data_IF_897739520883
#
_entry.id   IF_897739520883
#
_cell.length_a   1.000
_cell.length_b   1.000
_cell.length_c   1.000
_cell.angle_alpha   90.00
_cell.angle_beta   90.00
_cell.angle_gamma   90.00
#
_symmetry.space_group_name_H-M   'P 1'
#
loop_
_entity.id
_entity.type
_entity.pdbx_description
1 polymer ?
#
# COMPACT_ATOMS: atom_id res chain seq x y z
N UNK A 1 -25.64 -11.28 -0.32
CA UNK A 1 -24.53 -12.37 -0.87
C UNK A 1 -23.79 -11.27 -2.38
N UNK A 2 -22.56 -11.06 -2.12
CA UNK A 2 -21.99 -10.32 -3.48
C UNK A 2 -21.78 -11.70 -4.08
N UNK A 3 -21.80 -11.20 -5.35
CA UNK A 3 -21.86 -12.65 -6.74
C UNK A 3 -21.51 -12.28 -7.96
N UNK A 4 -20.28 -12.28 -8.30
CA UNK A 4 -19.64 -12.29 -9.77
C UNK A 4 -20.37 -12.84 -10.77
N UNK A 5 -21.09 -12.08 -10.90
CA UNK A 5 -21.61 -12.66 -12.80
C UNK A 5 -20.73 -12.78 -13.93
N UNK A 6 -19.90 -11.74 -14.33
CA UNK A 6 -19.32 -11.83 -15.36
C UNK A 6 -17.72 -11.16 -15.32
N UNK A 7 -16.56 -11.66 -15.91
CA UNK A 7 -15.61 -11.10 -16.32
C UNK A 7 -15.28 -9.97 -17.14
N UNK A 8 -14.15 -9.21 -16.87
CA UNK A 8 -14.07 -7.93 -18.42
C UNK A 8 -12.47 -8.82 -18.68
N UNK A 9 -12.68 -8.48 -20.19
CA UNK A 9 -11.12 -9.35 -20.64
C UNK A 9 -10.70 -7.80 -21.13
N UNK A 10 -9.61 -7.98 -21.52
CA UNK A 10 -8.47 -6.86 -22.01
C UNK A 10 -9.10 -7.31 -23.76
N UNK A 11 -8.43 -6.48 -24.44
CA UNK A 11 -7.93 -6.42 -26.10
C UNK A 11 -7.13 -7.78 -26.23
N UNK A 12 -6.52 -7.89 -25.29
CA UNK A 12 -5.47 -8.75 -25.31
C UNK A 12 -5.66 -10.16 -25.42
N UNK A 13 -7.27 -10.30 -25.06
CA UNK A 13 -8.16 -11.26 -24.37
C UNK A 13 -7.85 -12.31 -23.08
N UNK A 14 -6.85 -11.37 -21.84
CA UNK A 14 -6.30 -12.11 -20.94
C UNK A 14 -7.69 -10.97 -19.74
N UNK A 15 -8.06 -12.03 -18.96
CA UNK A 15 -8.98 -11.86 -17.96
C UNK A 15 -8.90 -11.40 -16.65
N UNK A 16 -9.02 -10.11 -16.38
CA UNK A 16 -8.38 -8.61 -14.96
C UNK A 16 -8.73 -9.36 -14.05
N UNK A 17 -9.11 -11.24 -13.95
CA UNK A 17 -9.43 -11.94 -12.65
C UNK A 17 -7.91 -12.28 -11.40
N UNK A 18 -7.94 -12.08 -10.61
CA UNK A 18 -6.79 -12.59 -9.47
C UNK A 18 -5.51 -11.50 -9.75
N UNK A 19 -5.41 -11.32 -11.49
CA UNK A 19 -4.17 -10.54 -11.54
C UNK A 19 -4.85 -8.94 -12.32
N UNK A 20 -5.41 -8.79 -12.32
CA UNK A 20 -5.48 -7.13 -12.10
C UNK A 20 -5.21 -6.87 -13.84
N UNK A 21 -4.52 -5.85 -13.91
CA UNK A 21 -3.68 -5.39 -14.50
C UNK A 21 -2.52 -4.85 -14.68
N UNK A 22 -1.29 -6.02 -15.05
CA UNK A 22 -0.31 -5.98 -14.70
C UNK A 22 0.51 -4.79 -15.59
N UNK A 23 1.84 -3.82 -14.48
CA UNK A 23 2.14 -3.14 -15.45
C UNK A 23 3.33 -3.44 -16.16
N UNK A 24 4.11 -3.46 -16.61
CA UNK A 24 5.51 -3.27 -17.33
C UNK A 24 6.66 -3.09 -16.30
N UNK A 25 6.83 -2.06 -15.91
CA UNK A 25 7.14 -1.80 -14.44
C UNK A 25 6.68 -1.82 -13.38
N UNK A 26 6.82 -2.97 -12.39
CA UNK A 26 5.76 -2.79 -10.70
C UNK A 26 6.30 -2.06 -9.95
N UNK A 27 5.91 -1.22 -9.29
CA UNK A 27 6.22 -1.06 -8.10
C UNK A 27 6.04 -1.75 -7.10
N UNK A 28 7.14 -2.02 -5.96
CA UNK A 28 6.27 -2.30 -4.24
C UNK A 28 5.18 -1.58 -3.64
N UNK A 29 4.04 -2.78 -3.61
CA UNK A 29 3.01 -1.85 -2.87
C UNK A 29 2.80 -2.36 -1.39
N UNK A 30 2.49 -1.49 -0.83
CA UNK A 30 2.60 -2.26 0.60
C UNK A 30 1.16 -3.44 0.64
N UNK A 31 0.60 -3.19 0.05
CA UNK A 31 -0.39 -4.89 -0.59
C UNK A 31 0.30 -6.04 -0.52
N UNK A 32 1.32 -6.24 -1.08
CA UNK A 32 2.73 -7.48 -1.34
C UNK A 32 2.43 -8.08 -0.35
N UNK A 33 2.34 -7.40 0.84
CA UNK A 33 2.81 -8.41 2.02
C UNK A 33 1.59 -9.10 2.84
N UNK A 34 0.49 -9.08 1.90
CA UNK A 34 -0.91 -9.60 2.27
C UNK A 34 -1.18 -10.59 1.10
N UNK A 35 -1.10 -11.70 1.77
CA UNK A 35 -1.86 -13.15 0.38
C UNK A 35 -3.15 -12.88 0.62
N UNK A 36 -3.89 -13.01 1.63
CA UNK A 36 -5.60 -12.66 2.12
C UNK A 36 -5.92 -11.22 1.45
N UNK A 37 -5.32 -10.57 1.01
CA UNK A 37 -6.39 -9.18 0.11
C UNK A 37 -6.53 -9.69 -0.96
N UNK A 38 -7.79 -9.20 -1.45
CA UNK A 38 -8.11 -8.81 -2.52
C UNK A 38 -9.34 -9.89 -3.34
N UNK A 39 -9.79 -9.69 -4.49
CA UNK A 39 -10.48 -11.05 -5.34
C UNK A 39 -10.31 -12.45 -5.01
N UNK A 40 -8.47 -12.56 -5.13
CA UNK A 40 -8.18 -13.87 -5.37
C UNK A 40 -8.19 -14.95 -4.23
N UNK A 41 -8.26 -13.82 -2.99
CA UNK A 41 -8.53 -14.33 -1.60
C UNK A 41 -10.45 -14.80 -1.00
N UNK A 42 -10.55 -15.13 -2.17
CA UNK A 42 -12.21 -15.20 -1.87
C UNK A 42 -12.54 -16.75 -2.50
N UNK A 43 -12.57 -17.83 -1.89
CA UNK A 43 -13.24 -19.30 -2.43
C UNK A 43 -14.17 -18.61 -3.26
N UNK A 44 -15.10 -17.92 -3.66
CA UNK A 44 -16.14 -17.96 -5.08
C UNK A 44 -15.74 -17.50 -6.16
N UNK A 45 -13.93 -16.73 -6.14
CA UNK A 45 -13.39 -16.18 -6.97
C UNK A 45 -13.55 -16.45 -8.53
N UNK A 46 -13.69 -15.86 -9.85
CA UNK A 46 -13.97 -16.73 -10.59
C UNK A 46 -12.20 -16.47 -10.92
N UNK A 47 -11.86 -18.00 -11.34
CA UNK A 47 -10.55 -18.18 -12.14
C UNK A 47 -10.14 -17.19 -13.35
N UNK A 48 -8.95 -16.96 -13.18
CA UNK A 48 -7.91 -16.00 -14.42
C UNK A 48 -8.36 -17.37 -15.95
N UNK A 49 -8.39 -16.97 -16.49
CA UNK A 49 -8.61 -17.48 -18.69
C UNK A 49 -8.11 -16.28 -19.23
N UNK A 50 -7.99 -16.47 -20.40
CA UNK A 50 -8.10 -15.58 -21.60
C UNK A 50 -9.01 -16.88 -22.72
N UNK A 51 -9.15 -15.21 -23.61
CA UNK A 51 -9.71 -15.59 -24.47
C UNK A 51 -9.49 -14.96 -26.19
N UNK A 52 -10.08 -15.24 -27.00
CA UNK A 52 -9.57 -15.27 -28.08
C UNK A 52 -8.82 -13.32 -28.11
N UNK A 53 -8.40 -13.06 -28.67
CA UNK A 53 -7.46 -11.48 -28.73
C UNK A 53 -8.07 -10.77 -29.88
N UNK A 54 -8.58 -9.30 -29.50
CA UNK A 54 -8.97 -8.59 -30.71
C UNK A 54 -7.54 -8.18 -31.49
N UNK A 55 -7.75 -8.09 -32.63
CA UNK A 55 -6.86 -7.33 -33.36
C UNK A 55 -6.70 -5.64 -33.33
N UNK A 56 -5.59 -5.21 -32.75
CA UNK A 56 -5.68 -3.68 -32.62
C UNK A 56 -4.37 -3.09 -33.22
N UNK A 57 -4.36 -2.02 -33.28
CA UNK A 57 -3.21 -1.32 -34.07
C UNK A 57 -2.66 -0.72 -32.58
N UNK A 58 -1.42 -1.42 -32.18
CA UNK A 58 -0.45 -0.16 -31.26
C UNK A 58 0.53 1.28 -31.80
N UNK A 59 -0.47 2.21 -30.66
CA UNK A 59 0.27 3.78 -31.07
C UNK A 59 0.97 3.87 -30.04
N UNK A 60 2.61 4.22 -30.61
CA UNK A 60 3.43 4.26 -29.50
C UNK A 60 4.24 3.14 -29.60
N UNK A 61 5.12 2.49 -30.14
CA UNK A 61 5.76 1.25 -29.45
C UNK A 61 6.35 1.38 -28.17
N UNK A 62 6.01 1.51 -27.42
CA UNK A 62 6.68 1.55 -25.69
C UNK A 62 7.62 0.19 -25.29
N UNK A 63 6.86 -0.81 -26.18
CA UNK A 63 7.69 -1.75 -26.07
C UNK A 63 9.47 -2.11 -26.50
N UNK A 64 9.36 -1.07 -27.35
CA UNK A 64 10.99 -0.94 -27.52
C UNK A 64 12.16 -0.22 -26.54
N UNK A 65 11.19 0.86 -25.68
CA UNK A 65 11.98 1.67 -24.26
C UNK A 65 12.19 0.66 -23.40
N UNK A 66 11.12 -0.20 -23.11
CA UNK A 66 10.79 -1.25 -22.11
C UNK A 66 12.41 -1.11 -21.29
N UNK A 67 13.43 -1.97 -22.31
CA UNK A 67 14.31 -2.25 -21.62
C UNK A 67 15.43 -1.45 -21.13
N UNK A 68 15.56 -0.49 -21.61
CA UNK A 68 16.09 0.82 -21.26
C UNK A 68 15.06 1.61 -19.89
N UNK A 69 13.81 1.92 -19.69
CA UNK A 69 12.93 1.93 -19.23
C UNK A 69 13.19 1.03 -17.92
N UNK A 70 13.75 0.08 -17.68
CA UNK A 70 13.55 -0.86 -16.87
C UNK A 70 14.97 -0.75 -16.32
N UNK A 71 16.16 -0.59 -16.71
CA UNK A 71 17.30 -0.39 -16.40
C UNK A 71 17.56 1.15 -15.67
N UNK A 72 16.47 2.17 -16.35
CA UNK A 72 16.57 3.35 -15.57
C UNK A 72 16.07 3.14 -14.27
N UNK A 73 15.28 2.56 -14.17
CA UNK A 73 14.09 2.54 -13.13
C UNK A 73 14.86 1.98 -11.85
N UNK A 74 15.61 1.04 -12.27
CA UNK A 74 16.24 -0.27 -11.17
C UNK A 74 17.74 1.05 -10.76
N UNK A 75 18.47 1.45 -11.37
CA UNK A 75 19.02 2.62 -10.84
C UNK A 75 18.15 3.81 -9.50
N UNK A 76 17.33 4.14 -10.54
CA UNK A 76 16.66 5.28 -9.49
C UNK A 76 15.97 4.60 -8.11
N UNK A 77 14.93 3.21 -8.37
CA UNK A 77 15.05 2.54 -7.37
C UNK A 77 15.88 2.49 -6.31
N UNK A 78 17.33 1.95 -6.60
CA UNK A 78 18.25 1.68 -5.94
C UNK A 78 19.01 2.78 -4.91
N UNK A 79 18.61 4.18 -5.82
CA UNK A 79 19.65 5.47 -5.46
C UNK A 79 18.07 6.09 -4.37
N UNK A 80 17.17 5.79 -4.24
CA UNK A 80 15.97 6.03 -3.74
C UNK A 80 15.45 6.28 -2.10
N UNK A 81 15.79 6.61 -1.39
CA UNK A 81 15.62 6.21 0.30
C UNK A 81 14.55 6.06 0.31
N UNK A 82 13.44 6.45 -0.29
CA UNK A 82 11.74 5.97 -0.07
C UNK A 82 11.44 4.88 -0.43
N UNK A 83 11.84 3.97 -1.85
CA UNK A 83 11.92 2.76 -2.09
C UNK A 83 12.29 2.05 -1.35
N UNK A 84 13.48 2.22 -0.73
CA UNK A 84 14.79 1.56 -0.17
C UNK A 84 13.86 1.09 0.78
N UNK A 85 12.96 2.37 1.63
CA UNK A 85 11.89 2.31 3.07
C UNK A 85 11.11 1.37 2.88
N UNK A 86 10.13 1.37 1.67
CA UNK A 86 9.19 0.95 1.48
C UNK A 86 9.09 -0.43 0.85
N UNK A 87 10.14 -1.17 0.47
CA UNK A 87 10.57 -2.59 0.26
C UNK A 87 10.95 -2.86 1.59
N UNK A 88 11.70 -2.23 2.42
CA UNK A 88 11.56 -2.82 3.64
C UNK A 88 10.88 -2.91 4.49
N UNK A 89 9.90 -2.31 4.85
CA UNK A 89 8.69 -2.12 5.35
C UNK A 89 7.67 -3.43 5.14
N UNK A 90 7.71 -3.61 3.66
CA UNK A 90 7.21 -4.81 2.54
C UNK A 90 7.49 -5.97 3.52
N UNK A 91 8.76 -6.16 3.52
CA UNK A 91 9.37 -6.89 4.04
C UNK A 91 9.60 -7.47 5.20
N UNK A 92 9.29 -6.90 6.06
CA UNK A 92 9.30 -6.40 7.87
C UNK A 92 8.00 -7.10 7.98
N UNK A 93 6.84 -6.79 7.31
CA UNK A 93 5.77 -6.81 7.49
C UNK A 93 5.16 -8.03 7.06
N UNK A 94 5.49 -8.53 6.31
CA UNK A 94 5.62 -10.12 5.72
C UNK A 94 5.92 -10.81 6.91
N UNK A 95 7.41 -10.77 7.41
CA UNK A 95 8.20 -11.56 8.36
C UNK A 95 7.21 -11.11 9.33
N UNK A 96 6.58 -10.82 9.90
CA UNK A 96 5.67 -10.56 11.35
C UNK A 96 4.28 -11.35 11.14
N UNK A 97 3.93 -11.59 9.26
CA UNK A 97 2.46 -11.94 9.45
C UNK A 97 3.18 -13.69 9.46
N UNK A 98 4.19 -14.05 8.30
CA UNK A 98 4.51 -15.40 8.52
C UNK A 98 4.69 -15.92 10.17
N UNK A 99 4.60 -15.65 11.10
CA UNK A 99 4.90 -15.70 12.63
C UNK A 99 3.69 -16.54 12.91
N UNK A 100 3.81 -18.14 13.03
CA UNK A 100 2.73 -19.04 13.35
C UNK A 100 2.17 -18.86 14.50
N UNK A 101 3.25 -18.32 15.64
CA UNK A 101 3.11 -18.10 17.16
C UNK A 101 3.55 -16.74 17.87
N UNK A 102 2.67 -16.84 18.73
CA UNK A 102 2.82 -15.52 19.64
C UNK A 102 3.46 -15.87 21.30
N UNK A 103 4.34 -15.50 21.54
CA UNK A 103 4.72 -15.39 23.13
C UNK A 103 3.38 -14.94 23.84
N UNK A 104 3.05 -15.78 25.18
CA UNK A 104 1.89 -15.45 26.05
C UNK A 104 2.64 -14.59 27.43
N UNK A 105 3.45 -14.78 27.48
CA UNK A 105 4.50 -14.06 28.30
C UNK A 105 4.29 -12.14 27.81
N UNK A 106 3.56 -11.45 28.90
CA UNK A 106 3.00 -10.26 28.81
C UNK A 106 4.75 -9.28 28.95
N UNK A 107 5.93 -10.02 29.43
CA UNK A 107 7.21 -9.45 29.53
C UNK A 107 7.89 -9.09 27.71
N UNK A 108 7.91 -10.54 27.54
CA UNK A 108 7.83 -11.07 26.20
C UNK A 108 7.28 -10.30 25.28
N UNK A 109 6.10 -10.04 24.90
CA UNK A 109 5.93 -9.30 24.09
C UNK A 109 5.49 -7.86 24.33
N UNK A 110 6.30 -6.92 25.18
CA UNK A 110 6.35 -5.82 25.30
C UNK A 110 7.99 -5.85 24.47
N UNK A 111 8.06 -6.64 24.75
CA UNK A 111 9.76 -6.26 24.91
C UNK A 111 10.21 -6.66 23.28
N UNK A 112 9.27 -6.99 22.35
CA UNK A 112 8.81 -7.77 20.93
C UNK A 112 8.47 -6.30 20.33
N UNK A 113 7.03 -5.94 20.76
CA UNK A 113 6.85 -4.51 20.42
C UNK A 113 7.73 -3.14 20.51
N UNK A 114 8.44 -3.54 21.43
CA UNK A 114 9.93 -2.10 21.91
C UNK A 114 10.26 -2.75 20.45
N UNK A 115 11.24 -3.07 20.37
CA UNK A 115 11.86 -3.42 19.11
C UNK A 115 11.29 -3.23 17.71
N UNK A 116 10.07 -3.71 17.83
CA UNK A 116 9.48 -3.67 16.63
C UNK A 116 9.85 -2.00 16.01
N UNK A 117 8.82 -1.32 16.88
CA UNK A 117 9.05 -0.22 17.27
C UNK A 117 10.35 0.96 16.91
N UNK A 118 11.52 0.33 18.15
CA UNK A 118 12.35 1.02 17.54
C UNK A 118 13.22 0.84 16.21
N UNK A 119 12.85 -0.66 15.20
CA UNK A 119 13.46 -1.06 14.16
C UNK A 119 12.80 0.34 13.07
N UNK A 120 11.12 0.05 13.61
CA UNK A 120 10.81 1.29 12.55
C UNK A 120 11.55 2.75 12.58
N UNK A 121 11.78 2.80 13.63
CA UNK A 121 12.19 4.80 14.34
C UNK A 121 13.16 4.87 13.22
N UNK A 122 13.90 3.74 13.51
CA UNK A 122 15.79 3.47 13.24
C UNK A 122 15.30 3.72 11.37
N UNK A 123 15.03 2.87 10.76
CA UNK A 123 14.43 3.21 9.65
C UNK A 123 13.85 4.22 9.01
N UNK A 124 12.74 4.91 9.91
CA UNK A 124 12.17 6.40 9.24
C UNK A 124 13.12 7.26 9.49
N UNK A 125 14.22 7.54 10.21
CA UNK A 125 15.19 8.26 10.56
C UNK A 125 16.16 8.25 9.83
N UNK A 126 16.73 7.18 9.02
CA UNK A 126 17.57 6.66 7.58
C UNK A 126 17.24 7.84 6.87
N UNK A 127 15.91 6.99 6.74
CA UNK A 127 15.02 7.75 5.10
C UNK A 127 15.43 9.32 5.95
N UNK A 128 15.13 9.54 6.56
CA UNK A 128 14.70 10.95 7.03
C UNK A 128 16.19 11.92 6.97
N UNK A 129 17.21 11.25 7.35
CA UNK A 129 18.48 11.82 7.00
C UNK A 129 19.16 11.47 5.49
N UNK A 130 19.00 10.65 5.07
CA UNK A 130 19.18 10.53 3.92
C UNK A 130 18.70 11.15 2.34
N UNK A 131 17.50 12.02 3.12
CA UNK A 131 16.70 13.22 2.44
C UNK A 131 16.87 14.54 2.99
N UNK A 132 17.61 14.63 4.25
CA UNK A 132 17.77 16.11 4.58
C UNK A 132 16.74 16.89 5.16
N UNK A 133 16.24 15.68 5.60
CA UNK A 133 14.67 15.97 6.70
C UNK A 133 14.86 15.74 8.18
N UNK A 134 14.48 17.12 8.78
CA UNK A 134 14.34 17.09 10.41
C UNK A 134 14.00 15.44 10.88
N UNK A 135 14.92 14.61 11.77
CA UNK A 135 14.87 13.75 12.66
C UNK A 135 13.57 13.42 12.82
N UNK A 136 13.03 12.48 14.15
CA UNK A 136 11.92 12.53 14.60
C UNK A 136 12.88 11.90 15.86
N UNK A 137 12.43 12.53 16.95
CA UNK A 137 12.79 12.32 18.16
C UNK A 137 12.13 10.66 18.73
N UNK A 138 12.48 9.54 19.74
CA UNK A 138 11.81 8.30 20.04
C UNK A 138 10.93 9.11 21.47
N UNK A 139 9.68 8.59 20.97
CA UNK A 139 8.72 8.77 22.38
C UNK A 139 8.60 7.30 22.73
N UNK A 140 8.27 7.01 23.85
CA UNK A 140 8.38 5.92 24.75
C UNK A 140 6.82 5.61 24.86
N UNK A 141 6.37 4.18 25.12
CA UNK A 141 5.44 3.75 24.94
C UNK A 141 3.81 4.80 25.87
N UNK A 142 4.92 4.53 27.25
CA UNK A 142 3.58 5.35 27.81
C UNK A 142 3.57 6.51 27.75
N UNK A 143 4.47 7.37 27.09
CA UNK A 143 3.90 8.81 26.52
C UNK A 143 2.96 8.98 25.13
N UNK A 144 3.05 7.87 24.62
CA UNK A 144 2.13 7.93 23.11
C UNK A 144 0.87 7.64 24.00
N UNK A 145 0.31 7.31 24.82
CA UNK A 145 -1.00 7.07 26.24
C UNK A 145 -1.73 8.30 26.44
N UNK A 146 -0.35 9.07 26.66
CA UNK A 146 -0.80 10.13 27.47
C UNK A 146 -1.55 11.32 26.86
N UNK A 147 -0.98 11.30 25.53
CA UNK A 147 -1.09 12.38 24.65
C UNK A 147 -2.56 12.38 23.82
N UNK A 148 -3.09 11.27 23.89
CA UNK A 148 -4.79 10.99 23.19
C UNK A 148 -5.48 11.83 24.75
N UNK A 149 -5.94 11.65 25.57
CA UNK A 149 -6.80 12.42 26.45
C UNK A 149 -6.77 13.88 26.24
N UNK A 150 -5.72 14.62 25.61
CA UNK A 150 -5.85 16.26 25.48
C UNK A 150 -6.97 15.69 24.11
N UNK A 151 -7.17 15.32 23.21
CA UNK A 151 -7.71 15.42 21.85
C UNK A 151 -9.06 15.37 22.20
N UNK A 152 -9.37 14.91 22.93
CA UNK A 152 -11.02 14.20 23.40
C UNK A 152 -11.58 15.38 23.73
N UNK A 153 -11.49 16.47 23.54
CA UNK A 153 -12.09 17.72 24.49
C UNK A 153 -12.36 18.84 23.13
N UNK A 154 -12.10 18.37 22.04
CA UNK A 154 -12.79 19.17 20.58
C UNK A 154 -14.36 19.09 20.17
N UNK A 155 -14.72 19.66 20.83
CA UNK A 155 -15.94 19.22 20.34
C UNK A 155 -16.06 19.62 18.98
N UNK A 156 -17.03 19.38 17.98
CA UNK A 156 -16.96 19.59 16.47
C UNK A 156 -17.66 21.19 16.26
N UNK A 157 -17.11 21.93 15.79
CA UNK A 157 -17.75 23.07 15.66
C UNK A 157 -18.93 22.78 14.81
N UNK A 158 -20.18 22.80 14.80
CA UNK A 158 -21.29 22.82 13.80
C UNK A 158 -21.47 24.04 13.22
N UNK A 159 -21.08 24.49 11.88
CA UNK A 159 -21.18 25.33 11.04
C UNK A 159 -22.31 24.66 10.12
N UNK A 160 -23.26 24.67 10.28
CA UNK A 160 -24.32 24.51 9.47
C UNK A 160 -24.43 26.00 8.86
N UNK A 161 -23.64 26.07 7.63
CA UNK A 161 -24.31 27.58 7.00
C UNK A 161 -25.23 27.33 6.01
N UNK A 162 -26.79 27.59 6.91
CA UNK A 162 -27.85 28.02 5.79
C UNK A 162 -28.10 29.41 4.90
N UNK A 163 -27.73 29.01 3.80
CA UNK A 163 -27.97 29.85 2.29
C UNK A 163 -27.33 29.78 1.21
N UNK A 164 -28.14 29.31 0.46
CA UNK A 164 -28.75 30.20 -0.58
C UNK A 164 -29.54 29.09 -2.20
N UNK A 165 -30.91 29.10 -2.15
CA UNK A 165 -31.88 29.02 -2.79
C UNK A 165 -31.28 29.82 -4.16
N UNK A 166 -30.85 29.37 -4.92
CA UNK A 166 -30.97 30.09 -6.58
C UNK A 166 -32.19 29.41 -7.18
N UNK A 167 -33.09 29.48 -7.41
CA UNK A 167 -33.89 29.19 -8.61
C UNK A 167 -33.59 30.05 -9.83
N UNK A 168 -33.53 29.20 -10.76
CA UNK A 168 -33.19 29.62 -12.05
C UNK A 168 -34.45 28.70 -12.80
N UNK A 169 -34.89 30.38 -13.57
CA UNK A 169 -36.26 29.55 -13.77
C UNK A 169 -35.84 29.48 -15.64
N UNK A 170 -36.41 28.68 -16.55
CA UNK A 170 -36.27 29.07 -17.90
C UNK A 170 -35.59 27.91 -18.39
#
# INVERSE_FOLDING_TARGET
VKLTRSKFYRISGESTQHRGVLPDIAFPDFYDAYDDIGESSLDGALPWDTVRPVEFRTYHPVQAFLPKLRELHELRAAESPDFNYLVEQIERTRALRERETLPLNEAVVKADRERVRRIEFEAENLRRELKGLELKEWIDEEDLYNDDDDVAAAEPESSLDEGSEETIAL
#
